data_IF_883745983406
#
_entry.id   IF_883745983406
#
_cell.length_a   1.000
_cell.length_b   1.000
_cell.length_c   1.000
_cell.angle_alpha   90.00
_cell.angle_beta   90.00
_cell.angle_gamma   90.00
#
_symmetry.space_group_name_H-M   'P 1'
#
loop_
_entity.id
_entity.type
_entity.pdbx_description
1 polymer ?
#
# COMPACT_ATOMS: atom_id res chain seq x y z
N UNK A 1 -12.39 30.96 -1.23
CA UNK A 1 -12.81 29.95 -2.37
C UNK A 1 -12.27 28.53 -2.39
N UNK A 2 -13.76 28.03 -1.72
CA UNK A 2 -13.96 26.76 -1.51
C UNK A 2 -13.71 26.07 -2.36
N UNK A 3 -12.69 25.63 -2.98
CA UNK A 3 -13.13 23.99 -4.24
C UNK A 3 -13.21 23.53 -3.82
N UNK A 4 -14.62 23.03 -4.52
CA UNK A 4 -15.61 21.83 -4.34
C UNK A 4 -14.85 20.83 -4.72
N UNK A 5 -14.13 20.08 -3.86
CA UNK A 5 -13.34 18.73 -4.33
C UNK A 5 -14.58 17.72 -4.26
N UNK A 6 -14.57 17.13 -5.63
CA UNK A 6 -15.63 15.89 -6.13
C UNK A 6 -15.63 15.11 -5.12
N UNK A 7 -16.44 15.03 -4.25
CA UNK A 7 -16.12 13.82 -3.33
C UNK A 7 -16.47 12.62 -3.86
N UNK A 8 -17.08 12.31 -5.14
CA UNK A 8 -16.60 10.87 -5.98
C UNK A 8 -15.42 10.99 -6.14
N UNK A 9 -14.71 11.39 -7.05
CA UNK A 9 -13.54 11.48 -7.20
C UNK A 9 -12.42 11.31 -6.18
N UNK A 10 -12.58 12.22 -5.07
CA UNK A 10 -12.12 12.06 -4.34
C UNK A 10 -11.94 10.37 -3.40
N UNK A 11 -13.56 9.98 -3.20
CA UNK A 11 -13.46 8.56 -2.69
C UNK A 11 -12.89 7.52 -3.82
N UNK A 12 -13.21 8.04 -4.81
CA UNK A 12 -13.09 6.80 -6.38
C UNK A 12 -11.18 6.61 -6.06
N UNK A 13 -10.69 7.95 -5.99
CA UNK A 13 -8.78 7.76 -5.76
C UNK A 13 -8.54 7.18 -4.13
N UNK A 14 -8.87 6.93 -3.47
CA UNK A 14 -9.07 6.06 -2.22
C UNK A 14 -8.88 4.76 -2.03
N UNK A 15 -10.40 4.37 -2.98
CA UNK A 15 -10.58 2.89 -3.37
C UNK A 15 -9.45 2.85 -3.99
N UNK A 16 -9.01 3.39 -5.25
CA UNK A 16 -7.55 2.84 -6.03
C UNK A 16 -6.69 2.77 -5.51
N UNK A 17 -6.34 3.87 -4.17
CA UNK A 17 -4.99 3.57 -3.41
C UNK A 17 -5.27 2.51 -2.33
N UNK A 18 -6.32 1.95 -1.80
CA UNK A 18 -6.73 0.58 -1.03
C UNK A 18 -6.59 -0.18 -1.98
N UNK A 19 -6.65 -0.57 -3.11
CA UNK A 19 -7.00 -1.52 -3.75
C UNK A 19 -5.22 -1.78 -4.21
N UNK A 20 -4.52 -0.90 -4.73
CA UNK A 20 -3.40 -0.96 -5.11
C UNK A 20 -2.21 -1.43 -4.00
N UNK A 21 -2.39 -1.01 -2.38
CA UNK A 21 -1.51 -0.95 -1.41
C UNK A 21 -2.22 -2.87 -0.95
N UNK A 22 -3.22 -3.11 -0.83
CA UNK A 22 -3.54 -4.70 -0.98
C UNK A 22 -2.97 -5.50 -2.16
N UNK A 23 -2.92 -5.01 -3.33
CA UNK A 23 -2.56 -6.36 -4.06
C UNK A 23 -1.05 -6.38 -3.69
N UNK A 24 -0.26 -4.81 -3.18
CA UNK A 24 0.98 -5.17 -3.12
C UNK A 24 1.46 -6.10 -2.03
N UNK A 25 0.62 -5.95 -1.22
CA UNK A 25 1.28 -7.29 0.38
C UNK A 25 0.89 -8.66 -0.05
N UNK A 26 -0.31 -8.61 -0.92
CA UNK A 26 -0.44 -9.93 -1.49
C UNK A 26 0.43 -10.54 -2.30
N UNK A 27 0.68 -9.64 -3.49
CA UNK A 27 1.17 -10.20 -4.83
C UNK A 27 2.64 -10.90 -4.60
N UNK A 28 3.64 -10.00 -3.47
CA UNK A 28 5.00 -10.46 -2.87
C UNK A 28 4.97 -11.68 -2.57
N UNK A 29 4.26 -12.00 -1.54
CA UNK A 29 3.62 -13.39 -0.29
C UNK A 29 3.73 -14.25 -1.69
N UNK A 30 2.91 -14.52 -2.86
CA UNK A 30 2.80 -15.44 -3.96
C UNK A 30 4.35 -15.22 -4.42
N UNK A 31 4.84 -14.32 -5.15
CA UNK A 31 5.99 -14.45 -5.65
C UNK A 31 7.13 -14.77 -4.91
N UNK A 32 7.34 -14.80 -3.76
CA UNK A 32 8.22 -15.25 -2.70
C UNK A 32 9.31 -15.85 -2.95
N UNK A 33 8.44 -17.38 -2.97
CA UNK A 33 9.70 -18.35 -3.71
C UNK A 33 10.65 -18.37 -4.52
N UNK A 34 10.08 -17.60 -5.66
CA UNK A 34 10.81 -17.11 -6.94
C UNK A 34 11.76 -15.97 -6.58
N UNK A 35 11.13 -15.09 -5.73
CA UNK A 35 12.12 -13.96 -5.62
C UNK A 35 13.28 -14.63 -4.76
N UNK A 36 13.23 -15.34 -3.94
CA UNK A 36 14.15 -16.01 -3.26
C UNK A 36 15.22 -16.80 -3.78
N UNK A 37 14.95 -17.13 -4.81
CA UNK A 37 15.59 -18.38 -6.04
C UNK A 37 16.48 -17.43 -6.84
N UNK A 38 16.04 -16.28 -7.05
CA UNK A 38 16.65 -15.50 -8.21
C UNK A 38 17.82 -14.46 -6.98
N UNK A 39 17.21 -13.95 -6.00
CA UNK A 39 18.12 -13.33 -5.34
C UNK A 39 18.52 -14.04 -4.16
N UNK A 40 19.11 -15.24 -4.21
CA UNK A 40 20.09 -16.20 -2.92
C UNK A 40 19.89 -15.29 -1.69
N UNK A 41 18.35 -15.75 -1.16
CA UNK A 41 18.69 -14.95 -0.26
C UNK A 41 17.25 -15.82 1.19
N UNK A 42 17.68 -17.06 0.97
CA UNK A 42 16.68 -17.95 1.88
C UNK A 42 16.58 -17.92 3.30
N UNK A 43 17.90 -17.31 4.12
CA UNK A 43 18.09 -17.37 5.46
C UNK A 43 16.86 -15.85 6.18
N UNK A 44 17.05 -14.67 5.01
CA UNK A 44 16.64 -13.27 5.42
C UNK A 44 15.23 -13.55 4.89
N UNK A 45 14.82 -13.95 3.90
CA UNK A 45 13.14 -13.82 3.18
C UNK A 45 12.24 -13.56 4.19
N UNK A 46 12.50 -14.01 5.51
CA UNK A 46 11.29 -13.51 6.36
C UNK A 46 11.29 -11.92 6.52
N UNK A 47 12.41 -11.35 6.37
CA UNK A 47 12.24 -9.94 6.26
C UNK A 47 11.85 -8.75 5.64
N UNK A 48 11.61 -9.33 4.69
CA UNK A 48 11.21 -9.35 3.36
C UNK A 48 9.44 -8.65 3.91
N UNK A 49 8.61 -9.27 4.30
CA UNK A 49 7.27 -9.11 4.53
C UNK A 49 7.60 -8.53 5.87
N UNK A 50 8.45 -8.89 7.36
CA UNK A 50 8.14 -8.27 8.27
C UNK A 50 8.85 -7.03 8.57
N UNK A 51 9.77 -6.89 7.96
CA UNK A 51 10.38 -5.12 7.45
C UNK A 51 9.12 -4.33 7.14
N UNK A 52 8.73 -4.35 5.96
CA UNK A 52 7.30 -3.68 5.46
C UNK A 52 6.15 -3.40 6.36
N UNK A 53 5.55 -4.92 7.39
CA UNK A 53 4.74 -4.33 8.46
C UNK A 53 5.40 -3.62 9.51
N UNK A 54 6.66 -3.99 10.16
CA UNK A 54 7.39 -2.91 10.79
C UNK A 54 7.39 -1.27 10.55
N UNK A 55 7.82 -1.22 9.44
CA UNK A 55 7.78 0.82 9.07
C UNK A 55 6.65 1.07 8.80
N UNK A 56 5.58 -0.20 8.50
CA UNK A 56 3.89 1.05 8.32
C UNK A 56 3.46 0.55 9.35
N UNK A 57 3.49 -0.09 10.04
CA UNK A 57 3.24 0.16 11.86
C UNK A 57 3.84 1.05 12.69
N UNK A 58 5.10 1.72 12.71
CA UNK A 58 5.95 2.31 13.02
C UNK A 58 5.31 3.94 12.40
N UNK A 59 5.07 3.85 11.27
CA UNK A 59 4.47 5.31 10.16
C UNK A 59 3.51 5.70 10.28
N UNK A 60 2.33 4.52 10.52
CA UNK A 60 1.10 4.91 10.48
C UNK A 60 0.73 6.06 11.94
N UNK A 61 1.01 5.88 12.88
CA UNK A 61 0.68 7.00 14.06
C UNK A 61 1.09 8.08 13.65
N UNK A 62 2.47 8.55 13.21
CA UNK A 62 3.04 9.51 12.84
C UNK A 62 2.32 10.48 11.48
N UNK A 63 1.56 9.84 10.83
CA UNK A 63 1.02 9.75 9.57
C UNK A 63 -0.66 10.65 10.06
N UNK A 64 -0.98 9.43 11.27
CA UNK A 64 -1.98 10.35 11.21
C UNK A 64 -1.75 11.93 12.29
N UNK A 65 -0.66 11.42 12.66
CA UNK A 65 -0.70 13.24 13.69
C UNK A 65 -0.06 14.09 12.56
N UNK A 66 0.30 13.91 11.74
CA UNK A 66 0.66 14.73 10.19
C UNK A 66 -0.61 15.29 9.61
N UNK A 67 -1.47 14.43 9.16
CA UNK A 67 -2.81 14.79 8.61
C UNK A 67 -3.33 15.53 9.55
N UNK A 68 -3.70 15.30 11.03
CA UNK A 68 -4.19 15.75 11.67
C UNK A 68 -3.67 17.98 11.83
N UNK A 69 -2.42 18.14 11.60
CA UNK A 69 -1.78 19.38 11.26
C UNK A 69 -1.29 19.88 10.23
N UNK A 70 -1.47 19.14 9.12
CA UNK A 70 -1.16 19.88 7.90
C UNK A 70 -2.00 19.83 6.60
N UNK A 71 -3.08 18.73 7.27
CA UNK A 71 -3.92 18.34 6.48
C UNK A 71 -3.92 17.13 5.72
N UNK A 72 -5.21 16.38 5.67
CA UNK A 72 -5.15 15.23 4.62
C UNK A 72 -4.73 15.04 3.72
N UNK A 73 -5.09 15.45 2.88
CA UNK A 73 -4.35 15.61 1.16
C UNK A 73 -3.38 15.59 0.81
N UNK A 74 -1.95 16.58 1.68
CA UNK A 74 -0.79 16.41 1.91
C UNK A 74 -0.01 15.32 2.11
N UNK A 75 -1.06 14.66 3.10
CA UNK A 75 -0.14 13.40 3.90
C UNK A 75 -0.12 12.35 2.79
N UNK A 76 -1.62 12.19 2.61
CA UNK A 76 -2.00 11.54 1.90
C UNK A 76 -1.07 10.92 0.49
N UNK A 77 -0.68 12.39 -0.40
CA UNK A 77 -0.29 12.46 -1.81
C UNK A 77 1.09 11.89 -1.18
N UNK A 78 1.68 12.77 -0.20
CA UNK A 78 3.18 11.99 -0.01
C UNK A 78 3.68 10.58 0.40
N UNK A 79 2.45 10.23 1.22
CA UNK A 79 2.85 8.51 1.14
C UNK A 79 2.59 7.89 0.18
N UNK A 80 1.31 7.97 -0.70
CA UNK A 80 1.19 7.58 -2.24
C UNK A 80 2.80 7.64 -3.14
N UNK A 81 2.93 8.75 -2.66
CA UNK A 81 4.30 9.15 -3.99
C UNK A 81 5.84 8.29 -2.85
N UNK A 82 5.17 7.86 -1.65
CA UNK A 82 6.86 6.92 -1.42
C UNK A 82 6.38 5.60 -1.36
N UNK A 83 5.21 5.32 -1.19
CA UNK A 83 4.91 3.85 -2.10
C UNK A 83 5.28 3.53 -3.12
N UNK A 84 4.55 4.20 -4.04
CA UNK A 84 4.92 4.02 -5.29
C UNK A 84 6.56 3.92 -5.71
N UNK A 85 7.27 4.93 -4.89
CA UNK A 85 8.88 4.86 -5.81
C UNK A 85 9.24 3.87 -4.86
N UNK A 86 8.98 3.17 -3.29
CA UNK A 86 9.62 2.25 -3.02
C UNK A 86 9.42 0.55 -3.80
N UNK A 87 7.96 0.73 -3.96
CA UNK A 87 7.42 -0.48 -4.96
C UNK A 87 8.26 -0.05 -6.42
N UNK A 88 8.64 1.00 -7.16
CA UNK A 88 9.51 0.60 -8.33
C UNK A 88 10.86 0.25 -8.04
N UNK A 89 11.52 0.74 -6.80
CA UNK A 89 12.67 -0.08 -6.33
C UNK A 89 12.82 -1.10 -6.16
N UNK A 90 11.96 -2.13 -5.29
CA UNK A 90 11.60 -3.15 -5.16
C UNK A 90 11.33 -3.62 -6.53
N UNK A 91 10.81 -3.46 -7.53
CA UNK A 91 10.89 -4.20 -8.95
C UNK A 91 12.71 -4.24 -8.99
N UNK A 92 13.32 -3.53 -9.51
CA UNK A 92 14.59 -3.28 -10.21
C UNK A 92 15.69 -3.88 -8.85
N UNK A 93 15.54 -4.19 -7.99
CA UNK A 93 16.37 -5.12 -6.88
C UNK A 93 16.89 -6.28 -7.06
N UNK A 94 18.44 -6.03 -7.12
CA UNK A 94 19.44 -6.88 -7.56
C UNK A 94 19.81 -7.96 -6.61
N UNK A 95 19.49 -7.69 -5.26
CA UNK A 95 19.38 -8.89 -4.22
C UNK A 95 19.03 -8.47 -2.98
N UNK A 96 18.89 -9.70 -2.16
CA UNK A 96 17.89 -9.62 -1.18
C UNK A 96 18.05 -8.60 -0.41
N UNK A 97 19.35 -8.17 0.43
CA UNK A 97 19.46 -7.10 0.99
C UNK A 97 18.79 -5.66 0.41
N UNK A 98 19.43 -5.26 -0.88
CA UNK A 98 19.15 -4.15 -1.18
C UNK A 98 16.99 -4.38 -1.48
N UNK A 99 16.66 -5.61 -1.61
CA UNK A 99 14.69 -5.71 -1.35
C UNK A 99 14.16 -5.32 -0.61
N UNK A 100 15.28 -5.60 0.76
CA UNK A 100 15.06 -5.33 2.24
C UNK A 100 14.84 -4.16 2.20
N UNK A 101 16.10 -3.25 1.89
CA UNK A 101 15.62 -1.71 2.02
C UNK A 101 14.71 -1.50 1.49
N UNK A 102 14.72 -1.52 0.50
CA UNK A 102 13.45 -0.85 -0.85
C UNK A 102 12.39 -0.95 -0.05
N UNK A 103 11.64 -2.12 0.77
CA UNK A 103 11.01 -2.67 1.29
C UNK A 103 10.73 -1.66 3.01
N UNK A 104 11.66 -0.78 3.38
CA UNK A 104 11.77 0.01 4.25
C UNK A 104 10.53 1.11 3.58
N UNK A 105 11.46 1.62 2.61
CA UNK A 105 10.56 2.85 1.58
C UNK A 105 9.35 2.45 1.64
N UNK A 106 9.07 1.60 1.36
CA UNK A 106 7.78 0.89 0.70
C UNK A 106 7.10 1.22 1.73
N UNK A 107 7.19 0.43 3.01
CA UNK A 107 6.48 0.52 4.52
C UNK A 107 6.52 1.96 4.79
N UNK A 108 7.47 2.35 4.90
CA UNK A 108 7.04 4.14 5.37
C UNK A 108 6.07 4.77 4.22
N UNK A 109 5.83 4.28 2.78
CA UNK A 109 4.79 5.23 2.04
C UNK A 109 3.20 4.54 2.78
N UNK A 110 3.38 3.01 2.80
CA UNK A 110 2.31 2.04 3.06
C UNK A 110 1.61 2.70 4.01
N UNK A 111 2.10 3.06 5.47
CA UNK A 111 1.66 3.39 6.67
C UNK A 111 0.92 4.95 6.44
N UNK A 112 0.83 5.64 5.63
CA UNK A 112 0.12 6.83 5.15
C UNK A 112 -1.28 6.57 4.96
N UNK A 113 -1.72 5.07 4.21
CA UNK A 113 -2.18 5.28 2.64
C UNK A 113 -3.65 4.77 3.67
N UNK A 114 -3.58 3.43 3.89
CA UNK A 114 -5.09 3.47 4.83
C UNK A 114 -5.39 3.67 6.43
N UNK A 115 -4.73 4.91 7.42
CA UNK A 115 -5.34 5.46 8.21
C UNK A 115 -5.90 6.68 7.64
N UNK A 116 -4.99 7.23 6.54
CA UNK A 116 -5.28 8.54 6.19
C UNK A 116 -6.49 8.59 5.26
N UNK A 117 -7.06 7.60 4.43
CA UNK A 117 -8.07 7.05 3.64
C UNK A 117 -9.18 6.98 4.67
N UNK A 118 -9.28 6.38 5.63
CA UNK A 118 -10.24 5.80 6.85
C UNK A 118 -10.42 7.72 7.32
N UNK A 119 -9.86 8.33 7.32
CA UNK A 119 -9.75 9.21 7.90
C UNK A 119 -10.45 10.65 7.16
N UNK A 120 -10.27 10.16 5.67
CA UNK A 120 -10.63 11.08 4.56
C UNK A 120 -12.23 11.04 3.79
N UNK A 121 -12.35 9.54 4.30
CA UNK A 121 -13.97 8.77 3.93
C UNK A 121 -14.59 9.84 5.28
N UNK A 122 -14.17 9.41 6.87
CA UNK A 122 -14.86 9.96 7.52
C UNK A 122 -15.49 11.17 8.12
N UNK A 123 -14.09 12.16 7.07
CA UNK A 123 -14.38 13.43 6.99
C UNK A 123 -15.49 14.20 5.74
N UNK A 124 -14.95 13.33 4.60
CA UNK A 124 -16.78 13.51 3.70
C UNK A 124 -17.81 13.37 3.91
N UNK A 125 -17.87 11.96 4.72
CA UNK A 125 -19.09 11.53 4.55
C UNK A 125 -19.90 11.52 6.16
N UNK A 126 -20.95 11.99 5.87
CA UNK A 126 -22.22 11.76 7.21
C UNK A 126 -22.38 10.35 7.78
N UNK A 127 -22.53 10.18 9.14
CA UNK A 127 -22.36 9.30 9.98
C UNK A 127 -23.04 7.68 9.59
N UNK A 128 -24.51 8.23 9.00
CA UNK A 128 -25.29 7.00 8.07
C UNK A 128 -24.52 6.61 7.02
N UNK A 129 -23.80 7.32 5.87
CA UNK A 129 -23.49 7.03 4.82
C UNK A 129 -21.47 6.73 5.16
N UNK A 130 -20.93 7.00 6.10
CA UNK A 130 -19.79 6.91 6.85
C UNK A 130 -19.53 5.14 6.64
N UNK A 131 -20.50 4.14 7.34
CA UNK A 131 -20.44 2.40 7.42
C UNK A 131 -20.39 2.41 6.41
N UNK A 132 -21.71 2.63 5.54
CA UNK A 132 -21.19 2.03 3.94
C UNK A 132 -20.25 2.29 3.43
N UNK A 133 -19.06 3.43 3.27
CA UNK A 133 -18.14 4.10 2.50
C UNK A 133 -17.07 2.96 3.05
N UNK A 134 -16.90 3.01 4.56
CA UNK A 134 -16.13 2.17 5.25
C UNK A 134 -15.75 0.80 4.79
N UNK A 135 -17.06 0.16 4.62
CA UNK A 135 -17.11 -1.26 3.99
C UNK A 135 -17.03 -1.59 2.80
N UNK A 136 -17.48 -0.38 1.69
CA UNK A 136 -17.05 -0.34 0.26
C UNK A 136 -15.71 -0.60 0.23
N UNK A 137 -14.90 0.56 0.92
CA UNK A 137 -13.33 0.31 1.28
C UNK A 137 -12.43 -0.79 1.19
N UNK A 138 -13.00 -1.80 2.10
CA UNK A 138 -13.04 -2.88 2.62
C UNK A 138 -13.32 -4.23 1.81
N UNK A 139 -14.17 -3.89 0.98
CA UNK A 139 -14.62 -4.47 -0.23
C UNK A 139 -13.95 -4.50 -0.92
N UNK A 140 -13.06 -3.50 -2.00
CA UNK A 140 -12.12 -2.96 -2.79
C UNK A 140 -10.43 -4.02 -2.48
N UNK A 141 -10.54 -4.03 -0.64
CA UNK A 141 -9.55 -4.62 -0.23
C UNK A 141 -9.38 -6.02 -0.14
N UNK A 142 -10.78 -6.52 0.00
CA UNK A 142 -11.13 -8.18 -0.42
C UNK A 142 -11.07 -8.72 -1.18
N UNK A 143 -11.40 -7.65 -2.83
CA UNK A 143 -11.42 -8.26 -4.02
C UNK A 143 -9.94 -8.30 -4.62
N UNK A 144 -9.14 -7.14 -3.94
CA UNK A 144 -7.53 -7.48 -4.33
C UNK A 144 -6.76 -8.18 -3.76
N UNK A 145 -7.13 -8.76 -2.74
CA UNK A 145 -6.88 -9.96 -1.66
C UNK A 145 -7.18 -11.51 -2.90
N UNK A 146 -8.57 -11.58 -3.93
CA UNK A 146 -8.28 -12.50 -4.54
C UNK A 146 -7.70 -12.55 -5.90
N UNK A 147 -7.67 -11.18 -6.27
CA UNK A 147 -6.70 -10.61 -7.56
C UNK A 147 -5.09 -10.76 -7.92
N UNK A 148 -4.70 -10.34 -6.37
CA UNK A 148 -3.38 -10.36 -6.52
C UNK A 148 -2.43 -11.46 -6.91
N UNK A 149 -2.72 -13.00 -5.77
CA UNK A 149 -2.33 -13.69 -5.93
C UNK A 149 -2.28 -14.11 -7.12
N UNK A 150 -3.66 -13.94 -8.10
CA UNK A 150 -3.90 -14.41 -9.24
C UNK A 150 -2.80 -13.79 -10.33
N UNK A 151 -2.85 -12.35 -10.69
CA UNK A 151 -1.74 -11.62 -11.46
C UNK A 151 -0.40 -12.02 -10.74
N UNK A 152 0.04 -12.48 -9.28
CA UNK A 152 1.41 -12.86 -8.96
C UNK A 152 2.00 -13.98 -9.60
N UNK A 153 0.74 -14.97 -9.34
CA UNK A 153 1.35 -16.09 -10.06
C UNK A 153 1.13 -16.07 -11.49
N UNK A 154 0.68 -15.65 -12.52
CA UNK A 154 0.55 -15.17 -13.96
C UNK A 154 1.63 -14.53 -13.99
N UNK A 155 2.47 -13.23 -13.42
CA UNK A 155 3.35 -13.06 -13.87
C UNK A 155 4.91 -13.54 -13.10
N UNK A 156 4.83 -14.16 -12.48
CA UNK A 156 6.21 -15.10 -12.19
C UNK A 156 6.59 -16.14 -13.04
N UNK A 157 4.84 -16.79 -13.56
CA UNK A 157 4.80 -17.91 -14.53
C UNK A 157 5.51 -17.48 -15.90
N UNK A 158 4.77 -16.42 -16.42
CA UNK A 158 5.07 -16.15 -18.17
C UNK A 158 6.24 -14.71 -17.95
N UNK A 159 6.34 -13.83 -17.10
CA UNK A 159 7.12 -12.57 -17.08
C UNK A 159 8.30 -12.68 -15.92
N UNK A 160 8.68 -11.26 -15.60
CA UNK A 160 9.69 -11.72 -14.43
C UNK A 160 9.07 -11.13 -13.03
N UNK A 161 9.34 -11.31 -12.36
CA UNK A 161 8.91 -10.96 -10.83
C UNK A 161 9.71 -9.17 -10.95
N UNK A 162 10.78 -9.14 -11.39
CA UNK A 162 10.98 -7.82 -11.78
C UNK A 162 9.91 -6.59 -12.15
#
# INVERSE_FOLDING_TARGET
MQNKSNTKIVTIAIFLTTFMTAIEGTIVSTAMPTIVSDLNGLEIMNWVVSIFLLMTAVSTPIYGKLADSIGRKPVFLFGIAVFVVGSALCGIAQNMVELILFRVIQGLGSGAVQPVAVTIIADLYTLEKRAKMLGLNSGFWGVASVIAPLLGGFIVQHLSWH
#
